data_IF_135353704595
#
_entry.id   IF_135353704595
#
_cell.length_a   1.000
_cell.length_b   1.000
_cell.length_c   1.000
_cell.angle_alpha   90.00
_cell.angle_beta   90.00
_cell.angle_gamma   90.00
#
_symmetry.space_group_name_H-M   'P 1'
#
loop_
_entity.id
_entity.type
_entity.pdbx_description
1 polymer ?
#
# COMPACT_ATOMS: atom_id res chain seq x y z
N UNK A 1 -14.24 -12.00 4.28
CA UNK A 1 -13.46 -11.14 5.34
C UNK A 1 -14.76 -10.39 6.18
N UNK A 2 -14.68 -9.87 7.71
CA UNK A 2 -15.43 -9.08 8.04
C UNK A 2 -15.26 -7.80 7.45
N UNK A 3 -16.22 -7.38 7.17
CA UNK A 3 -16.24 -5.99 6.25
C UNK A 3 -16.00 -4.59 7.04
N UNK A 4 -15.68 -3.70 7.20
CA UNK A 4 -15.49 -2.80 8.16
C UNK A 4 -16.13 -1.60 7.43
N UNK A 5 -16.77 -0.90 7.65
CA UNK A 5 -17.99 0.33 7.54
C UNK A 5 -17.17 1.39 8.44
N UNK A 6 -17.20 2.61 7.21
CA UNK A 6 -16.76 3.62 7.73
C UNK A 6 -17.41 4.55 7.38
N UNK A 7 -18.11 5.71 8.24
CA UNK A 7 -18.96 7.01 7.77
C UNK A 7 -18.14 7.73 7.79
N UNK A 8 -18.50 8.51 6.28
CA UNK A 8 -18.08 9.56 5.47
C UNK A 8 -18.62 11.34 5.60
N UNK A 9 -18.18 11.75 5.55
CA UNK A 9 -19.45 13.15 5.87
C UNK A 9 -18.28 14.19 5.61
N UNK A 10 -19.08 15.27 4.45
CA UNK A 10 -18.30 16.44 4.61
C UNK A 10 -18.21 17.27 5.79
N UNK A 11 -17.08 18.21 5.87
CA UNK A 11 -16.93 18.69 7.36
C UNK A 11 -17.91 19.63 7.85
N UNK A 12 -18.22 20.32 6.59
CA UNK A 12 -19.32 21.35 6.21
C UNK A 12 -19.96 22.18 4.72
N UNK A 13 -21.22 22.30 4.92
CA UNK A 13 -21.39 22.86 3.66
C UNK A 13 -21.18 23.60 2.99
N UNK A 14 -19.66 24.64 3.07
CA UNK A 14 -18.80 24.94 2.22
C UNK A 14 -17.79 24.04 2.07
N UNK A 15 -17.26 23.03 2.76
CA UNK A 15 -16.56 22.09 2.05
C UNK A 15 -17.82 21.28 1.20
N UNK A 16 -18.67 20.94 1.32
CA UNK A 16 -19.40 20.09 0.61
C UNK A 16 -19.49 20.96 -1.03
N UNK A 17 -20.04 22.16 -1.19
CA UNK A 17 -20.21 22.78 -1.89
C UNK A 17 -18.96 23.02 -2.97
N UNK A 18 -17.37 23.07 -2.48
CA UNK A 18 -16.28 23.51 -3.19
C UNK A 18 -15.95 21.90 -3.05
N UNK A 19 -16.83 20.79 -3.25
CA UNK A 19 -16.35 19.62 -3.69
C UNK A 19 -17.38 19.17 -5.04
N UNK A 20 -18.31 19.86 -4.92
CA UNK A 20 -18.83 19.72 -5.91
C UNK A 20 -18.58 20.51 -7.86
N UNK A 21 -17.58 21.47 -7.19
CA UNK A 21 -16.68 21.43 -8.37
C UNK A 21 -15.62 20.40 -9.21
N UNK A 22 -15.35 19.35 -8.47
CA UNK A 22 -14.37 18.33 -8.83
C UNK A 22 -15.24 17.00 -9.58
N UNK A 23 -14.11 17.14 -10.86
CA UNK A 23 -14.90 15.93 -11.78
C UNK A 23 -15.89 14.76 -11.15
N UNK A 24 -15.60 14.16 -10.20
CA UNK A 24 -16.12 12.91 -9.24
C UNK A 24 -17.03 13.37 -8.30
N UNK A 25 -17.46 14.47 -8.77
CA UNK A 25 -18.44 15.25 -6.87
C UNK A 25 -19.66 13.77 -6.89
N UNK A 26 -19.95 13.24 -7.92
CA UNK A 26 -21.23 12.11 -7.86
C UNK A 26 -20.97 11.23 -6.96
N UNK A 27 -19.43 10.30 -7.18
CA UNK A 27 -18.96 9.80 -6.67
C UNK A 27 -19.26 9.77 -5.53
N UNK A 28 -18.09 11.28 -5.15
CA UNK A 28 -18.00 11.37 -3.42
C UNK A 28 -19.42 11.57 -2.85
N UNK A 29 -20.46 12.15 -3.34
CA UNK A 29 -21.81 12.14 -2.67
C UNK A 29 -22.22 11.07 -2.75
N UNK A 30 -22.01 9.84 -3.29
CA UNK A 30 -22.74 8.21 -3.31
C UNK A 30 -21.84 7.85 -1.92
N UNK A 31 -20.35 8.17 -2.01
CA UNK A 31 -19.71 7.60 -0.69
C UNK A 31 -19.83 8.33 0.78
N UNK A 32 -20.43 9.49 0.36
CA UNK A 32 -20.83 10.28 2.22
C UNK A 32 -21.97 9.67 1.98
N UNK A 33 -22.98 9.35 1.16
CA UNK A 33 -24.61 8.91 1.42
C UNK A 33 -24.40 7.52 2.06
N UNK A 34 -23.47 6.45 1.50
CA UNK A 34 -23.92 5.32 1.61
C UNK A 34 -22.49 4.49 2.48
N UNK A 35 -21.84 5.79 2.77
CA UNK A 35 -20.03 4.90 3.61
C UNK A 35 -19.65 4.38 3.05
N UNK A 36 -17.90 3.85 3.37
CA UNK A 36 -17.26 3.14 2.97
C UNK A 36 -17.06 1.65 3.50
N UNK A 37 -16.85 0.88 2.73
CA UNK A 37 -16.72 -0.66 3.32
C UNK A 37 -15.07 -1.24 2.73
N UNK A 38 -14.51 -1.15 3.66
CA UNK A 38 -12.65 -1.56 3.40
C UNK A 38 -12.69 -3.15 4.12
N UNK A 39 -11.63 -4.01 3.98
CA UNK A 39 -10.86 -4.63 4.78
C UNK A 39 -10.38 -4.16 6.01
N UNK A 40 -10.27 -5.23 6.86
CA UNK A 40 -9.21 -5.16 8.18
C UNK A 40 -7.37 -5.18 7.98
N UNK A 41 -7.31 -5.84 6.60
CA UNK A 41 -5.93 -5.86 6.24
C UNK A 41 -5.83 -4.78 5.48
N UNK A 42 -6.96 -4.36 4.50
CA UNK A 42 -6.38 -3.01 3.60
C UNK A 42 -6.56 -1.69 4.71
N UNK A 43 -6.61 -1.62 5.88
CA UNK A 43 -6.49 -0.37 6.49
C UNK A 43 -5.51 -1.00 7.60
N UNK A 44 -4.76 -1.65 7.88
CA UNK A 44 -3.62 -2.14 8.15
C UNK A 44 -2.39 -1.91 7.47
N UNK A 45 -2.82 -2.88 6.18
CA UNK A 45 -1.54 -2.42 5.29
C UNK A 45 -0.97 -0.61 4.96
N UNK A 46 -1.90 0.13 5.18
CA UNK A 46 -2.35 1.78 4.52
C UNK A 46 -1.31 2.36 6.21
N UNK A 47 -1.54 1.51 7.79
CA UNK A 47 -1.24 1.92 8.38
C UNK A 47 0.71 1.97 8.67
N UNK A 48 0.79 0.80 7.97
CA UNK A 48 2.43 0.33 8.05
C UNK A 48 3.03 1.52 6.55
N UNK A 49 2.09 1.86 5.57
CA UNK A 49 2.54 3.09 4.84
C UNK A 49 3.94 4.28 5.28
N UNK A 50 3.03 4.55 6.93
CA UNK A 50 3.66 5.95 7.01
C UNK A 50 5.14 5.17 8.06
N UNK A 51 5.33 4.20 7.92
CA UNK A 51 6.97 3.56 8.61
C UNK A 51 8.15 3.74 7.11
N UNK A 52 7.59 3.58 6.31
CA UNK A 52 8.25 3.82 5.19
C UNK A 52 9.11 4.85 5.18
N UNK A 53 10.19 4.45 4.82
CA UNK A 53 11.81 5.70 5.23
C UNK A 53 13.10 5.03 4.48
N UNK A 54 13.37 5.58 3.74
CA UNK A 54 14.73 5.57 3.21
C UNK A 54 15.77 5.25 3.85
N UNK A 55 15.91 4.72 4.68
CA UNK A 55 16.76 4.33 5.71
C UNK A 55 17.05 2.42 5.85
N UNK A 56 17.83 2.16 6.32
CA UNK A 56 18.44 0.52 6.42
C UNK A 56 17.39 0.30 7.62
N UNK A 57 16.61 -0.91 8.01
CA UNK A 57 15.61 -1.20 8.68
C UNK A 57 14.21 -1.01 8.46
N UNK A 58 13.81 0.22 7.84
CA UNK A 58 12.79 0.59 7.59
C UNK A 58 12.15 0.95 6.24
N UNK A 59 13.39 0.41 5.29
CA UNK A 59 13.09 0.60 3.84
C UNK A 59 12.39 -0.04 2.81
N UNK A 60 11.97 -1.33 3.21
CA UNK A 60 11.68 -2.58 2.53
C UNK A 60 11.07 -3.06 3.39
N UNK A 61 10.14 -4.24 2.59
CA UNK A 61 9.07 -4.72 3.24
C UNK A 61 9.56 -5.33 4.31
N UNK A 62 10.77 -6.33 3.89
CA UNK A 62 11.34 -7.03 4.49
C UNK A 62 11.74 -6.96 6.13
N UNK A 63 12.25 -5.78 5.59
CA UNK A 63 12.77 -4.95 7.47
C UNK A 63 11.22 -3.98 7.85
N UNK A 64 10.63 -4.14 7.27
CA UNK A 64 9.46 -3.53 7.90
C UNK A 64 8.21 -4.71 8.85
N UNK A 65 8.32 -5.61 7.77
CA UNK A 65 7.76 -7.39 8.13
C UNK A 65 8.29 -7.90 9.42
N UNK A 66 9.69 -7.66 9.52
CA UNK A 66 10.59 -8.14 11.07
C UNK A 66 9.90 -7.20 11.75
N UNK A 67 9.41 -5.92 11.67
CA UNK A 67 8.89 -4.93 13.14
C UNK A 67 7.51 -5.43 13.08
N UNK A 68 6.53 -5.81 11.96
CA UNK A 68 5.09 -6.25 12.41
C UNK A 68 4.90 -6.95 13.16
N UNK A 69 5.25 -8.27 13.34
CA UNK A 69 5.15 -9.28 14.67
C UNK A 69 5.09 -8.24 15.79
N UNK A 70 6.06 -7.48 16.39
CA UNK A 70 5.85 -6.99 17.52
C UNK A 70 5.10 -5.02 17.50
N UNK A 71 4.76 -5.26 16.30
CA UNK A 71 3.19 -4.07 16.15
C UNK A 71 2.39 -4.49 16.01
N UNK A 72 1.72 -5.60 15.50
CA UNK A 72 0.47 -6.29 15.47
C UNK A 72 0.10 -6.11 16.83
N UNK A 73 0.88 -7.01 17.66
CA UNK A 73 0.46 -6.76 19.69
C UNK A 73 0.31 -5.46 20.05
N UNK A 74 1.28 -4.55 19.49
CA UNK A 74 0.31 -2.66 19.99
C UNK A 74 -0.58 -2.13 19.22
N UNK A 75 -1.08 -2.84 17.92
CA UNK A 75 -2.10 -2.23 17.46
C UNK A 75 -3.35 -3.22 18.05
N UNK A 76 -3.34 -4.35 18.47
CA UNK A 76 -4.35 -4.96 18.97
C UNK A 76 -4.68 -4.45 20.31
N UNK A 77 -4.03 -4.20 20.99
CA UNK A 77 -4.05 -3.15 22.13
C UNK A 77 -4.46 -1.79 22.13
N UNK A 78 -4.06 -1.23 21.34
CA UNK A 78 -4.73 0.34 21.02
C UNK A 78 -6.20 -0.04 19.90
N UNK A 79 -6.75 -0.80 18.79
CA UNK A 79 -7.22 -1.11 18.19
C UNK A 79 -8.45 -2.32 18.59
N UNK A 80 -9.50 -2.11 18.41
CA UNK A 80 -10.38 -3.34 18.25
C UNK A 80 -11.21 -2.94 16.72
N UNK A 81 -11.60 -4.33 16.18
CA UNK A 81 -12.31 -4.33 15.37
C UNK A 81 -13.37 -5.53 15.03
N UNK A 82 -14.37 -4.15 15.98
CA UNK A 82 -15.56 -4.85 16.45
C UNK A 82 -17.03 -4.44 15.72
N UNK A 83 -18.12 -5.34 15.76
CA UNK A 83 -19.42 -4.43 15.12
C UNK A 83 -19.32 -4.00 13.48
N UNK A 84 -17.93 -4.59 12.55
CA UNK A 84 -18.07 -4.04 11.34
C UNK A 84 -17.14 -3.32 11.50
N UNK A 85 -17.10 -1.92 12.28
CA UNK A 85 -16.18 -1.15 11.83
C UNK A 85 -14.21 -1.04 13.03
N UNK A 86 -13.87 0.24 13.16
CA UNK A 86 -12.64 0.51 13.59
C UNK A 86 -12.85 1.32 15.29
N UNK A 87 -12.38 0.77 16.32
CA UNK A 87 -12.34 1.37 17.44
C UNK A 87 -11.68 1.92 17.98
N UNK A 88 -11.10 2.61 18.97
CA UNK A 88 -10.05 3.37 19.35
C UNK A 88 -10.42 2.29 20.76
N UNK A 89 -9.19 1.51 21.45
CA UNK A 89 -9.83 1.03 23.10
C UNK A 89 -9.24 2.04 23.95
N UNK A 90 -7.89 3.06 23.71
CA UNK A 90 -7.07 4.06 24.49
C UNK A 90 -7.38 4.84 23.72
N UNK A 91 -7.69 6.18 24.46
CA UNK A 91 -7.99 7.69 23.88
C UNK A 91 -7.38 8.89 24.32
N UNK A 92 -7.24 10.23 23.89
CA UNK A 92 -6.23 11.39 24.65
C UNK A 92 -4.81 11.23 24.14
N UNK A 93 -4.18 12.09 24.96
CA UNK A 93 -2.57 12.47 24.77
C UNK A 93 -1.83 10.77 24.39
N UNK A 94 -1.90 10.50 25.37
CA UNK A 94 -1.38 9.06 25.37
C UNK A 94 -0.94 8.31 23.93
N UNK A 95 -2.29 8.26 22.86
CA UNK A 95 -1.98 8.49 21.78
C UNK A 95 -1.59 9.42 20.25
N UNK A 96 -1.74 10.13 21.20
CA UNK A 96 -1.35 11.23 19.66
C UNK A 96 0.66 11.11 20.17
N UNK A 97 1.33 11.32 21.68
CA UNK A 97 2.68 11.30 21.58
C UNK A 97 3.12 9.74 20.86
N UNK A 98 2.35 9.13 20.73
CA UNK A 98 2.96 7.56 19.27
C UNK A 98 3.23 7.69 17.78
N UNK A 99 2.35 8.78 17.75
CA UNK A 99 2.39 9.24 16.43
C UNK A 99 1.20 7.92 15.33
N UNK A 100 0.74 7.02 16.66
CA UNK A 100 -0.65 6.43 16.12
C UNK A 100 -1.84 7.43 15.39
N UNK A 101 -1.90 8.20 16.12
CA UNK A 101 -3.79 9.40 15.35
C UNK A 101 -2.71 9.06 14.07
N UNK A 102 -1.94 9.56 13.24
CA UNK A 102 -1.99 10.13 12.18
C UNK A 102 -1.77 8.95 11.32
N UNK A 103 -1.08 7.78 12.03
CA UNK A 103 -1.24 6.56 11.35
C UNK A 103 -2.86 6.04 10.86
N UNK A 104 -3.33 6.38 11.63
CA UNK A 104 -5.00 6.22 11.94
C UNK A 104 -5.49 7.18 10.58
N UNK A 105 -5.23 8.29 10.48
CA UNK A 105 -5.10 9.52 9.41
C UNK A 105 -5.09 8.95 8.16
N UNK A 106 -3.64 8.56 8.25
CA UNK A 106 -3.51 8.21 6.55
C UNK A 106 -4.08 7.00 6.21
N UNK A 107 -4.27 5.94 6.93
CA UNK A 107 -4.46 4.81 6.59
C UNK A 107 -6.01 5.21 6.06
N UNK A 108 -7.15 5.61 7.32
CA UNK A 108 -7.96 5.89 6.57
C UNK A 108 -8.27 6.50 5.11
N UNK A 109 -7.35 7.68 5.23
CA UNK A 109 -7.73 8.41 4.05
C UNK A 109 -7.12 8.20 2.76
N UNK A 110 -6.26 7.21 3.36
CA UNK A 110 -5.73 6.52 1.60
C UNK A 110 -6.67 5.29 1.42
N UNK A 111 -7.20 4.76 1.78
CA UNK A 111 -8.73 3.53 1.87
C UNK A 111 -9.52 4.61 0.96
N UNK A 112 -9.77 5.39 1.78
CA UNK A 112 -10.65 6.47 0.88
C UNK A 112 -10.84 7.08 -0.59
N UNK A 113 -9.41 7.54 -0.53
CA UNK A 113 -8.89 8.30 -1.81
C UNK A 113 -8.50 6.58 -3.01
N UNK A 114 -8.47 5.40 -2.26
CA UNK A 114 -7.92 4.31 -3.28
C UNK A 114 -9.94 4.20 -3.59
N UNK A 115 -10.06 3.76 -3.26
CA UNK A 115 -12.02 3.92 -3.87
C UNK A 115 -12.79 4.86 -3.97
N UNK A 116 -11.96 6.17 -4.21
CA UNK A 116 -12.78 7.26 -5.46
C UNK A 116 -11.88 7.27 -6.39
N UNK A 117 -11.17 7.25 -6.86
CA UNK A 117 -10.10 6.85 -7.87
C UNK A 117 -9.42 5.70 -8.10
N UNK A 118 -10.64 4.38 -7.64
CA UNK A 118 -9.79 3.07 -8.25
C UNK A 118 -8.33 3.06 -8.17
N UNK A 119 -7.42 3.39 -7.03
CA UNK A 119 -6.20 4.07 -6.77
C UNK A 119 -5.78 2.15 -6.08
N UNK A 120 -4.86 1.80 -6.30
CA UNK A 120 -4.10 0.66 -5.66
C UNK A 120 -2.85 0.80 -5.18
N UNK A 121 -2.06 0.22 -4.06
CA UNK A 121 -0.83 0.74 -3.36
C UNK A 121 0.33 0.94 -4.31
N UNK A 122 0.37 0.07 -5.15
CA UNK A 122 1.18 1.00 -6.16
C UNK A 122 1.08 2.01 -6.73
N UNK A 123 -0.19 2.68 -6.97
CA UNK A 123 -0.10 4.23 -7.39
C UNK A 123 0.27 5.28 -6.60
N UNK A 124 0.56 5.00 -5.47
CA UNK A 124 1.50 5.81 -4.27
C UNK A 124 2.42 6.03 -4.45
N UNK A 125 3.11 7.13 -4.14
CA UNK A 125 4.83 7.43 -3.63
C UNK A 125 4.18 8.60 -2.48
N UNK A 126 5.27 8.32 -1.52
CA UNK A 126 6.14 8.89 -0.42
C UNK A 126 6.77 9.83 -1.16
N UNK A 127 6.88 11.21 -1.02
CA UNK A 127 7.82 12.28 -1.22
C UNK A 127 8.41 12.56 0.17
N UNK A 128 9.90 12.37 -0.33
CA UNK A 128 10.85 12.36 0.60
C UNK A 128 11.29 14.22 1.27
N UNK A 129 11.27 14.24 2.43
CA UNK A 129 11.48 15.52 2.92
C UNK A 129 12.94 16.31 2.64
N UNK A 130 12.86 17.35 2.13
CA UNK A 130 14.38 17.88 2.06
C UNK A 130 14.55 18.42 3.07
N UNK A 131 15.49 18.33 3.87
CA UNK A 131 15.66 19.08 5.16
C UNK A 131 16.70 19.75 5.30
N UNK A 132 16.75 21.49 5.65
CA UNK A 132 17.73 22.58 5.79
C UNK A 132 17.08 24.18 5.38
N UNK A 133 17.63 25.06 5.15
CA UNK A 133 17.52 25.92 4.51
C UNK A 133 17.11 26.29 2.90
N UNK A 134 17.86 25.29 2.39
CA UNK A 134 16.84 25.08 0.78
C UNK A 134 15.90 24.11 0.74
N UNK A 135 15.38 23.52 1.90
CA UNK A 135 14.03 22.63 1.92
C UNK A 135 12.98 24.00 1.98
N UNK A 136 12.25 23.85 0.89
CA UNK A 136 10.86 24.73 0.45
C UNK A 136 9.65 24.61 1.91
N UNK A 137 9.49 25.53 2.70
CA UNK A 137 8.61 25.80 3.57
C UNK A 137 7.21 24.72 3.23
N UNK A 138 7.20 24.48 2.14
CA UNK A 138 5.84 23.45 1.56
C UNK A 138 6.36 22.19 1.32
N UNK A 139 7.72 21.49 1.68
CA UNK A 139 8.04 20.11 0.98
C UNK A 139 8.36 19.57 2.40
N UNK A 140 7.79 20.21 3.26
CA UNK A 140 7.86 19.54 4.58
C UNK A 140 6.77 18.24 4.70
N UNK A 141 6.44 17.96 3.98
CA UNK A 141 5.53 17.00 3.81
C UNK A 141 5.70 15.56 3.07
N UNK A 142 5.50 14.41 4.21
CA UNK A 142 4.74 13.02 3.69
C UNK A 142 3.76 12.66 3.54
N UNK A 143 3.21 13.83 2.51
CA UNK A 143 2.14 13.94 1.48
C UNK A 143 1.91 12.83 0.40
N UNK A 144 1.08 11.59 0.21
CA UNK A 144 0.74 10.40 -0.11
C UNK A 144 0.75 11.07 -1.76
N UNK A 145 1.01 10.76 -2.43
CA UNK A 145 0.68 11.41 -4.00
C UNK A 145 0.44 10.27 -5.04
N UNK A 146 -0.75 10.22 -5.55
CA UNK A 146 -0.84 9.57 -6.45
C UNK A 146 -1.27 9.90 -8.08
N UNK A 147 -1.51 9.06 -8.58
CA UNK A 147 -1.96 9.47 -10.38
C UNK A 147 -2.88 8.46 -10.68
N UNK A 148 -4.15 9.07 -11.38
CA UNK A 148 -5.18 8.33 -12.26
C UNK A 148 -4.90 8.11 -13.85
N UNK A 149 -3.42 8.89 -13.92
CA UNK A 149 -3.11 8.79 -15.25
C UNK A 149 -3.80 9.50 -15.70
N UNK A 150 -4.63 10.69 -15.89
CA UNK A 150 -4.93 12.04 -16.08
C UNK A 150 -5.12 13.17 -15.45
N UNK A 151 -5.04 12.66 -13.75
CA UNK A 151 -4.58 13.61 -12.45
C UNK A 151 -3.97 13.37 -11.94
N UNK A 152 -3.30 14.15 -10.95
CA UNK A 152 -2.26 14.47 -9.59
C UNK A 152 -3.68 13.55 -8.56
N UNK A 153 -3.77 13.18 -7.73
CA UNK A 153 -4.40 12.88 -6.85
C UNK A 153 -3.09 12.90 -5.33
N UNK A 154 -3.45 14.02 -4.48
CA UNK A 154 -2.67 14.23 -3.37
C UNK A 154 -3.62 14.13 -2.02
N UNK A 155 -3.39 13.80 -1.17
CA UNK A 155 -3.90 13.75 0.44
C UNK A 155 -3.11 14.47 1.77
N UNK A 156 -3.89 15.44 1.91
CA UNK A 156 -3.44 15.65 3.27
C UNK A 156 -4.24 14.99 4.62
N UNK A 157 -3.82 14.06 5.40
CA UNK A 157 -4.46 13.07 6.27
C UNK A 157 -3.79 13.24 7.65
N UNK A 158 -5.46 13.52 8.43
CA UNK A 158 -5.04 14.06 10.09
C UNK A 158 -5.49 12.28 10.31
N UNK A 159 -5.32 12.07 11.58
CA UNK A 159 -6.22 11.52 12.57
C UNK A 159 -6.16 11.74 13.67
N UNK A 160 -7.23 11.63 14.53
CA UNK A 160 -7.59 11.30 15.82
C UNK A 160 -8.49 10.85 16.62
N UNK A 161 -8.33 10.35 17.64
CA UNK A 161 -9.21 9.38 18.59
C UNK A 161 -9.48 10.12 19.65
N UNK A 162 -11.10 10.22 19.82
CA UNK A 162 -11.82 10.44 20.96
C UNK A 162 -12.76 9.91 21.30
N UNK A 163 -13.36 10.57 22.73
CA UNK A 163 -14.65 10.06 23.38
C UNK A 163 -15.36 9.87 22.30
N UNK A 164 -16.04 10.91 21.52
CA UNK A 164 -17.32 10.89 20.65
C UNK A 164 -17.31 11.34 19.45
N UNK A 165 -16.88 10.89 18.38
CA UNK A 165 -16.64 10.90 17.05
C UNK A 165 -17.86 11.24 16.11
N UNK A 166 -19.20 11.79 16.67
CA UNK A 166 -20.43 12.14 16.24
C UNK A 166 -20.77 13.27 16.14
N UNK A 167 -19.71 14.18 16.89
CA UNK A 167 -19.92 15.69 17.34
C UNK A 167 -18.50 16.18 16.94
N UNK A 168 -18.17 17.59 16.43
CA UNK A 168 -16.73 18.23 16.04
C UNK A 168 -16.62 18.75 17.23
N UNK A 169 -15.29 18.26 17.55
CA UNK A 169 -14.43 18.61 18.98
C UNK A 169 -13.16 19.53 18.49
N UNK A 170 -13.03 20.23 19.89
CA UNK A 170 -11.25 20.97 19.38
C UNK A 170 -10.26 20.32 18.56
N UNK A 171 -10.06 18.80 18.76
CA UNK A 171 -8.91 18.09 18.12
C UNK A 171 -9.30 17.90 16.64
N UNK A 172 -10.72 17.42 16.28
CA UNK A 172 -11.36 17.89 15.18
C UNK A 172 -10.96 19.10 14.32
N UNK A 173 -11.45 20.10 14.85
CA UNK A 173 -11.63 21.40 14.24
C UNK A 173 -9.58 21.81 14.63
N UNK A 174 -9.12 21.63 15.54
CA UNK A 174 -7.87 21.99 14.90
C UNK A 174 -6.88 21.39 13.72
N UNK A 175 -7.68 20.58 13.46
CA UNK A 175 -7.34 19.95 12.36
C UNK A 175 -7.53 20.35 11.01
N UNK A 176 -8.58 20.73 10.72
CA UNK A 176 -9.74 21.33 10.34
C UNK A 176 -8.63 22.79 9.88
N UNK A 177 -8.56 23.60 11.07
CA UNK A 177 -7.72 24.72 10.41
C UNK A 177 -6.47 24.92 10.03
N UNK A 178 -5.57 23.63 10.56
CA UNK A 178 -4.25 23.20 9.85
C UNK A 178 -4.51 23.41 8.66
N UNK A 179 -5.15 22.31 8.21
CA UNK A 179 -5.53 22.02 6.79
C UNK A 179 -5.61 23.57 5.90
N UNK A 180 -6.63 24.13 6.61
CA UNK A 180 -7.35 25.30 5.59
C UNK A 180 -6.15 26.28 5.95
N UNK A 181 -5.01 26.37 6.47
CA UNK A 181 -4.37 27.26 6.59
C UNK A 181 -2.94 26.78 5.68
N UNK A 182 -2.99 25.54 5.43
CA UNK A 182 -2.35 25.32 4.16
C UNK A 182 -2.85 25.74 3.15
N UNK A 183 -4.21 25.65 3.04
CA UNK A 183 -5.12 25.74 1.96
C UNK A 183 -4.57 27.41 1.40
N UNK A 184 -4.48 28.58 2.39
CA UNK A 184 -4.73 29.94 1.75
C UNK A 184 -3.69 30.14 1.00
N UNK A 185 -2.42 29.45 2.18
CA UNK A 185 -1.09 29.64 1.08
C UNK A 185 -0.52 28.93 -0.40
N UNK A 186 -1.39 27.70 -0.52
CA UNK A 186 -1.55 27.09 -1.98
C UNK A 186 -2.10 28.18 -3.09
N UNK A 187 -3.15 28.25 -2.51
CA UNK A 187 -3.85 29.07 -3.34
C UNK A 187 -3.57 30.26 -4.07
N UNK A 188 -2.50 31.33 -3.35
CA UNK A 188 -2.23 32.31 -3.34
C UNK A 188 -0.65 31.76 -4.61
N UNK A 189 -0.64 30.86 -4.43
CA UNK A 189 0.97 30.59 -5.27
C UNK A 189 -0.29 30.07 -6.60
N UNK A 190 -1.14 28.97 -6.47
CA UNK A 190 -1.91 28.77 -7.97
C UNK A 190 -2.49 30.09 -8.45
N UNK A 191 -2.89 31.14 -8.05
CA UNK A 191 -3.51 32.21 -8.98
C UNK A 191 -2.25 32.93 -9.26
N UNK A 192 -0.98 33.14 -9.03
CA UNK A 192 -0.08 33.37 -9.54
C UNK A 192 0.72 32.41 -10.51
N UNK A 193 0.40 31.48 -10.70
CA UNK A 193 1.41 30.42 -11.52
C UNK A 193 -0.37 30.32 -12.33
N UNK A 194 -1.72 30.90 -12.65
CA UNK A 194 -2.38 30.77 -13.17
C UNK A 194 -2.65 29.26 -13.63
N UNK A 195 -2.82 28.28 -12.56
CA UNK A 195 -2.87 26.82 -12.68
C UNK A 195 -4.79 26.82 -13.14
N UNK A 196 -5.46 26.14 -13.40
CA UNK A 196 -6.55 25.93 -13.88
C UNK A 196 -6.98 25.22 -12.75
N UNK A 197 -8.33 25.41 -11.62
CA UNK A 197 -8.66 24.77 -10.99
C UNK A 197 -9.20 23.24 -10.99
N UNK A 198 -9.07 22.78 -10.35
CA UNK A 198 -9.51 20.79 -10.45
C UNK A 198 -8.32 20.14 -11.43
N UNK A 199 -7.46 21.30 -11.74
CA UNK A 199 -6.63 20.03 -12.98
C UNK A 199 -5.60 18.84 -11.81
N UNK A 200 -5.25 19.55 -10.61
CA UNK A 200 -4.72 18.09 -9.54
C UNK A 200 -6.23 18.11 -8.60
N UNK A 201 -6.73 16.90 -7.87
CA UNK A 201 -7.12 16.83 -6.75
C UNK A 201 -6.39 16.61 -5.81
N UNK A 202 -6.87 17.32 -4.50
CA UNK A 202 -6.43 17.53 -3.30
C UNK A 202 -7.59 17.21 -2.76
N UNK A 203 -7.36 16.28 -1.27
CA UNK A 203 -8.55 15.82 -0.47
C UNK A 203 -7.20 16.02 0.98
N UNK A 204 -8.25 16.94 1.84
CA UNK A 204 -8.19 16.63 2.74
C UNK A 204 -8.66 15.72 3.64
N UNK A 205 -8.41 15.31 4.58
CA UNK A 205 -9.15 14.14 5.48
C UNK A 205 -8.93 14.03 6.47
N UNK A 206 -10.09 13.63 7.71
CA UNK A 206 -9.84 13.77 9.23
C UNK A 206 -10.38 12.50 10.04
N UNK A 207 -9.41 11.44 9.88
CA UNK A 207 -10.25 10.06 9.98
C UNK A 207 -10.31 9.78 11.70
N UNK A 208 -10.89 9.56 12.26
CA UNK A 208 -11.39 9.75 13.79
C UNK A 208 -11.86 8.85 14.15
N UNK A 209 -11.47 8.08 15.18
CA UNK A 209 -11.88 6.95 16.01
C UNK A 209 -12.34 6.94 17.30
N UNK A 210 -13.27 6.93 17.68
CA UNK A 210 -13.78 7.00 19.08
C UNK A 210 -13.99 5.06 20.01
N UNK A 211 -14.10 5.36 20.88
CA UNK A 211 -13.85 4.08 22.14
C UNK A 211 -15.36 4.24 22.31
N UNK A 212 -17.01 4.27 22.15
CA UNK A 212 -17.78 4.16 22.07
C UNK A 212 -18.36 2.83 21.93
N UNK A 213 -18.91 1.69 22.68
CA UNK A 213 -19.44 0.35 22.16
C UNK A 213 -20.28 0.36 20.55
N UNK A 214 -19.84 -0.18 19.86
CA UNK A 214 -20.73 -0.29 18.49
C UNK A 214 -20.69 1.02 17.32
N UNK A 215 -19.39 2.00 18.07
CA UNK A 215 -19.72 3.41 17.13
C UNK A 215 -18.68 3.29 15.82
N UNK A 216 -18.81 3.90 14.83
CA UNK A 216 -18.16 3.72 13.23
C UNK A 216 -17.16 4.52 13.67
N UNK A 217 -16.25 3.78 12.79
CA UNK A 217 -14.59 5.30 12.20
C UNK A 217 -15.35 6.18 11.21
N UNK A 218 -15.20 7.18 11.72
CA UNK A 218 -15.93 8.63 10.79
C UNK A 218 -14.37 9.08 10.07
N UNK A 219 -14.99 9.80 8.80
CA UNK A 219 -14.06 10.48 8.00
C UNK A 219 -14.25 11.83 7.25
N UNK A 220 -13.99 12.59 8.02
CA UNK A 220 -14.61 14.11 7.44
C UNK A 220 -13.58 14.61 6.33
N UNK A 221 -14.27 14.80 5.11
CA UNK A 221 -13.67 15.42 4.00
C UNK A 221 -13.79 17.41 4.02
N UNK A 222 -11.97 17.61 3.69
CA UNK A 222 -12.12 18.91 3.73
C UNK A 222 -11.53 19.19 2.31
N UNK A 223 -11.96 19.94 1.66
CA UNK A 223 -10.52 20.33 0.35
C UNK A 223 -10.08 20.75 0.38
N UNK A 224 -8.62 20.64 0.29
CA UNK A 224 -7.44 21.98 0.30
C UNK A 224 -6.93 22.14 -0.81
N UNK A 225 -6.29 22.96 -1.34
CA UNK A 225 -5.73 23.59 -2.25
C UNK A 225 -4.26 22.34 -3.05
N UNK A 226 -4.36 22.12 -4.17
CA UNK A 226 -3.13 21.80 -4.71
C UNK A 226 -1.84 21.50 -5.03
N UNK A 227 -0.95 20.96 -4.93
CA UNK A 227 0.27 21.31 -5.37
C UNK A 227 0.55 21.11 -7.17
N UNK A 228 1.72 22.45 -7.78
CA UNK A 228 1.52 21.40 -8.93
C UNK A 228 2.77 20.62 -8.72
N UNK A 229 2.34 19.68 -9.95
CA UNK A 229 3.84 18.36 -10.01
C UNK A 229 4.12 19.06 -11.82
N UNK A 230 5.33 18.96 -11.32
CA UNK A 230 5.69 19.24 -13.11
C UNK A 230 6.45 18.22 -13.60
N UNK A 231 5.43 17.09 -13.88
CA UNK A 231 5.82 16.17 -14.69
C UNK A 231 3.70 15.70 -15.15
N UNK A 232 4.17 14.68 -16.10
CA UNK A 232 2.79 14.20 -16.62
C UNK A 232 2.33 13.18 -15.41
N UNK A 233 0.73 13.46 -15.61
CA UNK A 233 0.66 12.09 -14.68
C UNK A 233 0.52 10.96 -15.22
N UNK A 234 0.48 10.44 -16.29
CA UNK A 234 0.83 8.95 -16.75
C UNK A 234 2.06 8.88 -16.82
N UNK A 235 2.82 9.31 -16.86
CA UNK A 235 4.22 9.41 -16.65
C UNK A 235 4.76 8.53 -14.95
N UNK A 236 4.12 10.00 -14.67
CA UNK A 236 3.93 9.64 -13.05
C UNK A 236 3.47 8.22 -12.09
N UNK A 237 2.33 7.93 -12.97
CA UNK A 237 2.09 6.58 -12.50
C UNK A 237 2.76 5.84 -12.94
N UNK A 238 3.21 5.42 -14.19
CA UNK A 238 4.40 4.81 -14.66
C UNK A 238 5.41 4.24 -13.74
N UNK A 239 5.94 5.20 -13.40
CA UNK A 239 7.02 5.17 -12.42
C UNK A 239 6.59 5.24 -11.56
N UNK A 240 5.37 5.14 -10.80
CA UNK A 240 5.18 4.90 -9.33
C UNK A 240 4.59 3.51 -9.25
N UNK A 241 4.06 2.96 -9.81
CA UNK A 241 4.33 1.57 -10.49
C UNK A 241 5.09 0.58 -10.66
N UNK A 242 5.78 1.11 -11.38
CA UNK A 242 6.99 0.37 -11.38
C UNK A 242 8.07 0.30 -10.23
N UNK A 243 8.33 1.72 -10.07
CA UNK A 243 9.34 1.56 -8.53
C UNK A 243 8.54 0.62 -7.29
N UNK A 244 7.16 0.61 -7.46
CA UNK A 244 6.29 -0.42 -6.09
C UNK A 244 6.74 -1.74 -6.78
N UNK A 245 6.44 -1.86 -8.03
CA UNK A 245 7.39 -3.95 -8.19
C UNK A 245 8.62 -3.91 -7.84
N UNK A 246 9.27 -3.15 -8.45
CA UNK A 246 11.12 -3.14 -7.83
C UNK A 246 10.96 -3.05 -6.89
N UNK A 247 10.11 -2.70 -5.72
CA UNK A 247 10.50 -2.51 -4.22
C UNK A 247 10.08 -4.32 -3.99
N UNK A 248 8.82 -4.32 -4.04
CA UNK A 248 8.41 -5.74 -4.19
C UNK A 248 9.23 -7.22 -4.66
N UNK A 249 9.34 -6.78 -5.97
CA UNK A 249 10.69 -7.86 -6.28
C UNK A 249 12.17 -8.35 -5.52
N UNK A 250 12.24 -6.98 -5.18
CA UNK A 250 13.48 -6.96 -4.07
C UNK A 250 12.79 -7.97 -2.91
N UNK A 251 11.99 -7.49 -2.36
CA UNK A 251 11.87 -8.06 -0.94
C UNK A 251 11.76 -9.71 -0.82
N UNK A 252 11.02 -10.01 -1.81
CA UNK A 252 10.08 -11.72 -2.89
C UNK A 252 11.84 -12.43 -3.09
N UNK A 253 12.38 -11.90 -3.31
CA UNK A 253 14.12 -11.98 -3.94
C UNK A 253 13.94 -12.84 -5.40
N UNK A 254 13.71 -11.80 -6.32
CA UNK A 254 13.45 -11.82 -7.72
C UNK A 254 14.96 -11.46 -8.14
N UNK A 255 15.81 -12.20 -9.11
CA UNK A 255 16.95 -12.48 -9.62
C UNK A 255 17.21 -10.60 -9.82
N UNK A 256 18.23 -10.76 -9.08
CA UNK A 256 18.99 -8.85 -9.13
C UNK A 256 19.47 -8.35 -10.85
N UNK A 257 19.95 -9.59 -11.78
CA UNK A 257 19.66 -9.30 -13.09
C UNK A 257 18.42 -8.33 -13.39
N UNK A 258 17.02 -9.03 -13.06
CA UNK A 258 15.87 -8.40 -13.47
C UNK A 258 15.36 -7.20 -12.34
N UNK A 259 15.89 -7.28 -11.71
CA UNK A 259 15.50 -5.60 -10.47
C UNK A 259 16.61 -4.64 -11.00
N UNK A 260 18.08 -5.41 -11.41
CA UNK A 260 18.47 -4.27 -12.21
C UNK A 260 18.37 -3.66 -13.56
N UNK A 261 17.91 -4.43 -13.81
CA UNK A 261 17.22 -3.82 -15.42
C UNK A 261 16.03 -3.14 -15.12
N UNK A 262 15.41 -3.32 -14.43
CA UNK A 262 14.27 -2.83 -13.76
C UNK A 262 14.68 -1.19 -13.44
N UNK A 263 15.46 -1.47 -12.63
CA UNK A 263 15.72 -0.10 -11.60
C UNK A 263 16.42 1.17 -12.68
N UNK A 264 17.18 0.33 -13.69
CA UNK A 264 17.76 1.13 -15.07
C UNK A 264 16.90 1.65 -15.76
N UNK A 265 15.75 0.78 -16.23
CA UNK A 265 14.58 1.23 -16.76
C UNK A 265 13.86 2.45 -16.44
N UNK A 266 13.62 2.39 -15.03
CA UNK A 266 12.93 3.82 -14.28
C UNK A 266 13.63 4.73 -14.34
N UNK A 267 15.13 4.77 -14.09
CA UNK A 267 16.00 6.15 -14.59
C UNK A 267 16.08 6.74 -16.11
N UNK A 268 15.77 5.80 -16.65
CA UNK A 268 16.07 6.16 -18.02
C UNK A 268 14.31 6.75 -18.35
N UNK A 269 13.11 6.29 -18.06
CA UNK A 269 12.06 6.79 -18.20
C UNK A 269 11.78 7.99 -17.11
N UNK A 270 12.34 8.41 -15.93
CA UNK A 270 12.23 9.44 -15.37
C UNK A 270 12.81 10.28 -16.31
N UNK A 271 14.38 10.13 -16.67
CA UNK A 271 14.60 11.37 -17.59
C UNK A 271 14.63 12.00 -18.69
N UNK A 272 13.70 10.50 -19.78
CA UNK A 272 13.49 10.84 -21.15
C UNK A 272 12.52 12.15 -21.13
N UNK A 273 12.03 12.85 -22.08
CA UNK A 273 11.30 13.67 -22.57
C UNK A 273 10.46 12.77 -22.97
N UNK A 274 10.53 11.76 -24.05
CA UNK A 274 9.71 10.94 -24.95
C UNK A 274 10.19 9.95 -24.11
N UNK A 275 9.23 9.29 -23.29
CA UNK A 275 9.11 8.05 -22.24
C UNK A 275 8.34 6.77 -23.42
N UNK A 276 7.63 7.10 -24.29
CA UNK A 276 7.12 6.48 -25.12
C UNK A 276 7.89 5.14 -25.79
N UNK A 277 8.54 5.86 -26.51
CA UNK A 277 10.04 5.10 -26.91
C UNK A 277 10.50 3.50 -26.17
N UNK A 278 9.78 3.67 -24.96
CA UNK A 278 10.37 2.18 -23.79
C UNK A 278 9.06 1.30 -23.96
N UNK A 279 8.09 1.88 -24.53
CA UNK A 279 6.71 1.18 -24.55
C UNK A 279 7.18 -0.22 -25.15
N UNK A 280 6.93 -1.24 -24.89
CA UNK A 280 7.04 -2.90 -25.33
C UNK A 280 8.66 -2.98 -25.53
N UNK A 281 9.32 -2.15 -25.05
CA UNK A 281 11.02 -2.43 -25.32
C UNK A 281 11.42 -3.14 -24.30
N UNK A 282 10.93 -4.51 -23.98
CA UNK A 282 12.09 -5.27 -22.63
C UNK A 282 13.16 -4.93 -22.18
N UNK A 283 12.80 -5.39 -20.71
CA UNK A 283 13.85 -5.18 -19.95
C UNK A 283 15.00 -5.92 -20.51
N UNK A 284 14.99 -7.15 -21.17
CA UNK A 284 16.01 -8.00 -21.83
C UNK A 284 15.44 -8.98 -22.28
N UNK A 285 16.30 -9.01 -23.86
CA UNK A 285 15.77 -10.25 -24.44
C UNK A 285 15.95 -11.72 -24.08
N UNK A 286 16.64 -11.88 -23.32
CA UNK A 286 16.95 -12.68 -22.60
C UNK A 286 15.82 -13.20 -21.65
N UNK A 287 15.44 -12.54 -20.90
CA UNK A 287 14.25 -12.42 -20.36
C UNK A 287 13.65 -13.53 -20.61
N UNK A 288 13.13 -14.47 -19.34
CA UNK A 288 11.83 -15.16 -20.39
C UNK A 288 10.54 -14.77 -19.57
N UNK A 289 9.38 -14.46 -21.37
CA UNK A 289 8.15 -14.08 -21.22
C UNK A 289 7.18 -15.07 -21.38
N UNK A 290 7.48 -16.30 -21.03
CA UNK A 290 6.52 -17.74 -21.34
C UNK A 290 6.93 -18.52 -20.58
N UNK A 291 8.28 -18.42 -19.63
CA UNK A 291 8.67 -19.83 -19.18
C UNK A 291 8.74 -19.90 -17.53
N UNK A 292 8.95 -21.36 -16.71
CA UNK A 292 8.53 -21.01 -15.78
C UNK A 292 9.60 -19.99 -14.34
N UNK A 293 8.40 -20.38 -13.66
CA UNK A 293 8.92 -19.04 -12.05
C UNK A 293 10.54 -19.69 -11.99
N UNK A 294 11.34 -20.41 -12.35
CA UNK A 294 12.83 -20.52 -11.55
C UNK A 294 13.26 -19.66 -12.65
N UNK A 295 13.20 -19.26 -12.98
CA UNK A 295 13.66 -17.90 -14.38
C UNK A 295 14.15 -16.85 -13.73
N UNK A 296 13.06 -16.55 -12.99
CA UNK A 296 12.79 -15.29 -12.22
C UNK A 296 13.43 -15.28 -10.97
N UNK A 297 13.65 -15.94 -10.14
CA UNK A 297 13.87 -15.95 -8.41
C UNK A 297 15.05 -16.16 -8.41
N UNK A 298 15.84 -15.43 -7.60
CA UNK A 298 17.42 -15.44 -7.11
C UNK A 298 17.20 -16.78 -5.91
N UNK A 299 18.15 -17.98 -5.93
CA UNK A 299 18.25 -18.44 -4.79
C UNK A 299 16.86 -19.38 -4.60
N UNK A 300 16.60 -20.24 -3.20
CA UNK A 300 16.01 -21.61 -3.18
C UNK A 300 14.88 -21.55 -2.63
N UNK A 301 14.42 -20.26 -1.88
CA UNK A 301 13.47 -20.18 -1.45
C UNK A 301 12.36 -19.55 -2.29
N UNK A 302 11.40 -20.20 -2.61
CA UNK A 302 10.71 -20.13 -3.40
C UNK A 302 8.97 -20.89 -3.19
N UNK A 303 8.18 -20.09 -2.66
CA UNK A 303 6.81 -20.40 -3.01
C UNK A 303 6.49 -20.31 -4.34
N UNK A 304 5.74 -21.48 -4.76
CA UNK A 304 4.81 -21.61 -5.81
C UNK A 304 3.13 -21.88 -5.23
N UNK A 305 2.78 -20.58 -6.08
CA UNK A 305 1.02 -20.82 -5.44
C UNK A 305 0.24 -21.50 -6.77
N UNK A 306 -0.74 -22.45 -5.95
CA UNK A 306 -1.71 -23.14 -7.26
C UNK A 306 -1.45 -23.32 -8.66
N UNK A 307 -0.67 -24.30 -8.92
CA UNK A 307 -0.62 -24.77 -10.30
C UNK A 307 0.37 -24.04 -10.96
N UNK A 308 1.30 -23.27 -10.46
CA UNK A 308 2.42 -21.78 -11.08
C UNK A 308 1.82 -21.06 -11.27
N UNK A 309 0.41 -20.50 -10.92
CA UNK A 309 0.18 -18.99 -11.15
C UNK A 309 0.94 -17.80 -10.32
N UNK A 310 0.87 -17.94 -9.59
CA UNK A 310 1.72 -17.14 -8.89
C UNK A 310 3.10 -17.42 -8.35
N UNK A 311 4.39 -16.58 -7.76
CA UNK A 311 5.54 -16.73 -7.29
C UNK A 311 6.24 -16.11 -6.36
N UNK A 312 6.17 -16.35 -4.92
CA UNK A 312 7.11 -15.35 -4.15
C UNK A 312 8.17 -16.22 -3.07
N UNK A 313 7.90 -15.70 -2.02
CA UNK A 313 8.77 -16.10 -0.79
C UNK A 313 7.90 -16.34 0.45
N UNK A 314 8.75 -17.51 1.44
CA UNK A 314 7.91 -17.75 2.25
C UNK A 314 8.81 -17.49 3.40
N UNK A 315 8.38 -16.26 4.38
CA UNK A 315 8.96 -15.75 5.42
C UNK A 315 8.31 -16.90 6.73
N UNK A 316 9.76 -17.19 7.69
CA UNK A 316 9.00 -17.63 8.66
C UNK A 316 9.05 -16.74 9.91
N UNK A 317 8.03 -16.77 10.66
CA UNK A 317 7.45 -15.92 11.62
C UNK A 317 6.77 -16.85 13.01
N UNK A 318 7.56 -16.26 13.91
CA UNK A 318 7.59 -17.59 15.37
C UNK A 318 6.11 -16.56 16.17
N UNK A 319 5.46 -17.22 16.23
CA UNK A 319 4.23 -17.37 17.27
C UNK A 319 3.74 -18.20 18.64
N UNK A 320 3.29 -17.81 19.42
CA UNK A 320 3.66 -18.71 20.52
C UNK A 320 4.29 -19.95 20.74
N UNK A 321 5.64 -19.64 20.58
CA UNK A 321 6.69 -20.38 20.30
C UNK A 321 7.04 -21.53 19.25
N UNK A 322 6.33 -21.42 18.46
CA UNK A 322 5.97 -21.68 16.88
C UNK A 322 6.00 -21.44 15.98
N UNK A 323 6.89 -22.10 14.84
CA UNK A 323 7.32 -21.54 13.88
C UNK A 323 6.40 -21.63 12.84
N UNK A 324 5.42 -20.57 12.00
CA UNK A 324 4.60 -20.69 11.21
C UNK A 324 5.45 -19.85 9.85
N UNK A 325 4.97 -20.55 8.48
CA UNK A 325 5.19 -19.92 7.18
C UNK A 325 4.73 -19.09 7.42
N UNK A 326 4.99 -17.98 6.67
CA UNK A 326 3.96 -16.91 5.96
C UNK A 326 4.37 -16.98 4.74
N UNK A 327 3.18 -16.73 3.80
CA UNK A 327 3.73 -15.99 2.08
C UNK A 327 3.61 -15.33 1.84
N UNK A 328 4.57 -14.26 0.74
CA UNK A 328 4.23 -13.30 0.14
C UNK A 328 4.47 -13.57 -1.58
N UNK A 329 3.92 -13.58 -2.43
CA UNK A 329 3.71 -14.13 -3.49
C UNK A 329 3.19 -12.40 -4.44
N UNK A 330 2.96 -12.73 -6.09
CA UNK A 330 2.98 -12.05 -6.95
C UNK A 330 2.73 -13.13 -7.83
N UNK A 331 1.77 -13.07 -9.17
CA UNK A 331 1.35 -13.63 -10.11
C UNK A 331 2.51 -13.18 -11.12
N UNK A 332 2.48 -14.32 -11.72
CA UNK A 332 3.40 -13.93 -12.96
C UNK A 332 3.27 -13.55 -13.96
N UNK A 333 1.64 -13.59 -14.31
CA UNK A 333 1.48 -11.74 -14.70
C UNK A 333 1.78 -10.55 -15.06
N UNK A 334 2.05 -10.19 -13.80
CA UNK A 334 2.73 -9.06 -13.53
C UNK A 334 4.25 -8.76 -14.18
N UNK A 335 4.68 -9.92 -13.56
CA UNK A 335 6.02 -10.38 -14.19
C UNK A 335 6.26 -9.92 -15.14
N UNK A 336 5.52 -10.99 -15.95
CA UNK A 336 5.43 -10.96 -17.66
C UNK A 336 5.15 -9.20 -18.35
N UNK A 337 4.25 -8.68 -17.37
CA UNK A 337 3.94 -7.35 -17.87
C UNK A 337 5.10 -6.25 -17.73
N UNK A 338 6.02 -6.23 -16.72
CA UNK A 338 7.44 -6.12 -16.38
C UNK A 338 8.51 -6.26 -16.89
N UNK A 339 8.40 -7.62 -17.91
CA UNK A 339 9.77 -7.86 -18.26
C UNK A 339 9.05 -7.14 -20.09
N UNK A 340 8.23 -7.37 -19.97
CA UNK A 340 7.41 -6.59 -21.40
C UNK A 340 7.25 -5.00 -21.54
N UNK A 341 7.66 -4.72 -20.69
CA UNK A 341 7.25 -2.82 -20.20
C UNK A 341 6.14 -2.51 -21.44
N UNK A 342 4.83 -3.48 -21.48
CA UNK A 342 3.69 -2.76 -22.38
C UNK A 342 2.68 -1.61 -20.59
N UNK A 343 2.62 -0.41 -21.51
CA UNK A 343 2.78 0.45 -20.40
C UNK A 343 1.31 0.75 -19.94
N UNK A 344 0.42 0.15 -20.82
CA UNK A 344 -1.31 0.23 -20.63
C UNK A 344 -1.54 -0.76 -20.12
N UNK A 345 -1.07 -2.06 -19.83
CA UNK A 345 -1.21 -2.85 -19.21
C UNK A 345 -0.78 -3.02 -18.19
N UNK A 346 0.74 -2.26 -17.72
CA UNK A 346 0.99 -1.89 -16.33
C UNK A 346 0.08 -0.90 -15.34
N UNK A 347 -0.47 0.04 -16.18
CA UNK A 347 -1.10 1.02 -15.95
C UNK A 347 -2.70 1.00 -15.63
N UNK A 348 -2.98 0.06 -16.41
CA UNK A 348 -4.69 -0.77 -15.97
C UNK A 348 -4.49 -2.02 -15.08
N UNK A 349 -3.41 -2.43 -14.81
CA UNK A 349 -2.94 -3.70 -14.25
C UNK A 349 -4.05 -3.92 -12.76
N UNK A 350 -5.42 -4.62 -12.86
CA UNK A 350 -5.63 -5.23 -11.47
C UNK A 350 -5.97 -6.72 -11.36
N UNK A 351 -5.49 -7.12 -9.89
CA UNK A 351 -5.58 -8.66 -10.24
C UNK A 351 -6.92 -8.89 -9.60
N UNK A 352 -7.44 -9.59 -9.48
CA UNK A 352 -9.11 -10.44 -9.48
C UNK A 352 -9.24 -11.91 -9.49
N UNK A 353 -8.67 -12.55 -8.97
CA UNK A 353 -8.16 -14.07 -9.41
C UNK A 353 -9.58 -14.82 -9.14
N UNK A 354 -10.10 -15.65 -9.85
CA UNK A 354 -11.18 -16.54 -9.16
C UNK A 354 -11.14 -17.69 -7.76
N UNK A 355 -9.34 -18.03 -7.78
CA UNK A 355 -9.52 -19.01 -7.46
C UNK A 355 -9.06 -18.87 -5.95
N UNK A 356 -9.01 -17.74 -5.17
CA UNK A 356 -8.45 -17.30 -4.25
C UNK A 356 -8.88 -17.22 -2.61
N UNK A 357 -10.43 -17.79 -3.32
CA UNK A 357 -11.59 -17.78 -2.54
C UNK A 357 -11.53 -18.92 -1.39
N UNK A 358 -10.17 -20.09 -2.28
CA UNK A 358 -10.35 -21.36 -1.45
C UNK A 358 -8.54 -21.41 -0.49
N UNK A 359 -8.66 -22.79 -0.17
CA UNK A 359 -7.18 -23.20 0.39
C UNK A 359 -6.50 -23.61 -0.46
N UNK A 360 -5.42 -22.53 -0.90
CA UNK A 360 -4.37 -22.70 -2.03
C UNK A 360 -3.33 -23.73 -1.48
N UNK A 361 -3.09 -24.58 -2.35
CA UNK A 361 -1.61 -25.08 -2.35
C UNK A 361 -0.39 -24.49 -2.58
N UNK A 362 0.79 -24.42 -1.66
CA UNK A 362 1.68 -23.67 -1.92
C UNK A 362 3.23 -24.91 -1.52
N UNK A 363 4.04 -24.46 -2.84
CA UNK A 363 5.09 -25.30 -2.43
C UNK A 363 5.82 -24.43 -2.05
N UNK A 364 6.61 -24.87 -1.38
CA UNK A 364 7.81 -24.26 -0.28
C UNK A 364 9.35 -25.14 -0.64
N UNK A 365 10.22 -24.11 -1.50
CA UNK A 365 11.66 -25.21 -1.29
C UNK A 365 12.18 -24.56 -0.56
N UNK A 366 13.91 -25.19 -0.20
CA UNK A 366 14.58 -24.64 0.36
C UNK A 366 15.74 -25.56 0.08
N UNK A 367 17.64 -24.54 0.04
CA UNK A 367 18.19 -25.28 -0.09
C UNK A 367 18.56 -26.28 0.80
N UNK A 368 19.75 -27.13 1.07
CA UNK A 368 20.32 -27.60 2.10
C UNK A 368 20.88 -26.57 3.16
N UNK A 369 21.63 -25.35 2.66
CA UNK A 369 22.30 -24.82 3.42
C UNK A 369 21.41 -24.19 4.50
N UNK A 370 19.89 -23.16 3.86
CA UNK A 370 19.31 -22.49 4.34
C UNK A 370 18.19 -23.51 5.16
N UNK A 371 17.73 -24.63 4.94
CA UNK A 371 17.20 -25.61 5.66
C UNK A 371 18.10 -26.08 6.88
N UNK A 372 19.54 -26.15 7.20
CA UNK A 372 19.84 -26.62 8.55
C UNK A 372 20.24 -25.26 8.86
N UNK A 373 20.40 -23.68 8.59
CA UNK A 373 20.79 -22.98 9.08
C UNK A 373 19.68 -22.34 9.79
N UNK A 374 18.29 -22.25 9.41
CA UNK A 374 17.09 -22.06 10.08
C UNK A 374 16.82 -23.20 10.95
N UNK A 375 17.23 -23.95 10.96
CA UNK A 375 16.70 -25.17 11.93
C UNK A 375 15.25 -25.95 12.14
N UNK A 376 14.34 -26.00 10.80
CA UNK A 376 13.70 -26.34 10.41
C UNK A 376 13.11 -27.64 10.26
N UNK A 377 13.75 -28.47 11.32
CA UNK A 377 13.51 -29.79 11.55
C UNK A 377 12.77 -29.93 12.55
N UNK A 378 12.30 -29.35 12.87
CA UNK A 378 11.84 -29.36 14.49
C UNK A 378 10.21 -29.04 14.19
N UNK A 379 9.87 -27.86 13.27
CA UNK A 379 8.62 -28.02 13.47
C UNK A 379 7.92 -28.22 12.20
N UNK A 380 8.53 -27.97 11.08
CA UNK A 380 8.26 -28.47 9.93
C UNK A 380 8.55 -29.48 9.17
N UNK A 381 6.99 -29.97 8.43
CA UNK A 381 7.75 -31.65 7.59
C UNK A 381 8.00 -31.10 6.00
N UNK A 382 9.61 -31.47 6.20
CA UNK A 382 9.84 -31.54 4.65
C UNK A 382 10.10 -32.65 3.96
N UNK A 383 10.08 -33.06 2.35
CA UNK A 383 10.76 -34.13 2.18
C UNK A 383 12.17 -33.35 1.49
N UNK A 384 13.16 -34.05 1.56
CA UNK A 384 14.20 -33.92 -0.06
C UNK A 384 14.46 -34.59 -1.31
N UNK A 385 14.12 -33.69 -1.69
CA UNK A 385 14.68 -33.79 -3.31
C UNK A 385 15.94 -34.39 -3.79
N UNK A 386 16.60 -35.38 -4.12
CA UNK A 386 17.81 -35.83 -3.98
C UNK A 386 18.03 -35.52 -5.31
N UNK A 387 17.46 -34.98 -6.41
CA UNK A 387 17.53 -34.54 -8.14
C UNK A 387 17.85 -33.53 -7.95
N UNK A 388 17.49 -32.56 -7.77
CA UNK A 388 17.63 -31.17 -7.57
C UNK A 388 17.93 -30.35 -6.06
N UNK A 389 18.54 -31.36 -4.76
CA UNK A 389 19.05 -31.36 -3.53
C UNK A 389 18.39 -30.25 -3.14
N UNK A 390 17.03 -30.16 -3.12
CA UNK A 390 16.01 -29.03 -2.53
C UNK A 390 15.42 -29.76 -1.38
N UNK A 391 15.03 -28.94 -0.15
CA UNK A 391 13.77 -29.62 0.98
C UNK A 391 12.42 -28.98 0.24
N UNK A 392 11.73 -29.73 0.46
CA UNK A 392 10.45 -29.85 -0.50
C UNK A 392 9.36 -29.31 0.77
N UNK A 393 8.09 -28.88 0.62
CA UNK A 393 7.24 -29.31 1.60
C UNK A 393 6.00 -28.14 0.92
N UNK A 394 4.69 -29.35 1.03
CA UNK A 394 3.33 -28.92 0.32
C UNK A 394 2.63 -28.20 1.88
N UNK A 395 2.13 -26.64 1.53
CA UNK A 395 1.28 -26.66 2.80
C UNK A 395 0.01 -25.63 1.88
N UNK A 396 -0.55 -25.67 2.97
CA UNK A 396 -2.11 -25.09 2.28
C UNK A 396 -2.45 -23.87 3.58
N UNK A 397 -3.17 -23.40 2.35
CA UNK A 397 -3.46 -22.07 3.43
C UNK A 397 -4.75 -20.94 2.45
N UNK A 398 -5.66 -20.61 3.32
CA UNK A 398 -6.10 -19.39 2.78
C UNK A 398 -5.73 -18.27 3.03
N UNK A 399 -5.00 -17.90 2.00
CA UNK A 399 -4.05 -16.28 1.50
C UNK A 399 -5.37 -15.41 0.84
N UNK A 400 -4.71 -14.20 1.46
CA UNK A 400 -5.34 -13.34 1.06
C UNK A 400 -4.36 -12.33 0.05
N UNK A 401 -5.34 -11.45 -0.74
CA UNK A 401 -4.75 -10.69 -2.24
C UNK A 401 -5.41 -9.18 -1.87
N UNK A 402 -4.55 -8.72 -2.93
CA UNK A 402 -4.87 -6.84 -3.12
C UNK A 402 -4.59 -6.95 -4.77
N UNK A 403 -5.60 -5.69 -5.12
CA UNK A 403 -5.67 -5.28 -6.08
C UNK A 403 -4.34 -5.06 -6.82
N UNK A 404 -3.16 -4.76 -6.71
CA UNK A 404 -1.99 -4.60 -7.04
C UNK A 404 -0.77 -5.77 -7.30
N UNK A 405 -2.21 -7.22 -7.11
CA UNK A 405 -0.98 -8.66 -7.29
C UNK A 405 -0.22 -9.22 -6.16
N UNK A 406 -0.49 -8.62 -5.17
CA UNK A 406 -0.04 -9.04 -3.95
C UNK A 406 -0.95 -9.97 -3.14
N UNK A 407 -0.29 -11.67 -3.22
CA UNK A 407 -0.76 -12.56 -2.40
C UNK A 407 -0.07 -12.86 -1.00
N UNK A 408 -0.83 -13.44 0.27
CA UNK A 408 0.16 -13.20 1.16
C UNK A 408 -0.65 -13.72 2.38
N UNK A 409 -0.28 -14.65 3.17
CA UNK A 409 -0.93 -14.86 4.33
C UNK A 409 0.26 -16.24 5.46
N UNK A 410 -0.54 -16.80 6.16
CA UNK A 410 -0.33 -17.42 7.22
C UNK A 410 -0.53 -18.97 6.23
N UNK A 411 0.75 -19.60 6.39
CA UNK A 411 0.05 -21.23 5.58
C UNK A 411 -0.17 -22.21 7.08
N UNK A 412 -0.49 -23.60 6.61
CA UNK A 412 -0.96 -24.47 8.05
C UNK A 412 -0.63 -25.74 7.23
N UNK A 413 -0.11 -26.81 7.96
CA UNK A 413 0.34 -28.23 7.59
C UNK A 413 -1.12 -28.96 7.60
N UNK A 414 -1.42 -28.88 6.61
CA UNK A 414 -3.01 -30.03 6.48
C UNK A 414 -2.43 -31.74 6.45
N UNK A 415 -1.71 -31.63 7.92
CA UNK A 415 -1.44 -33.19 7.95
C UNK A 415 -2.57 -34.00 8.27
#
# INVERSE_FOLDING_TARGET
MPNLHLEIAYYNEEQKNLFQGFPNANALNQIVENGLTITDDEFLAYMMFTWQMDVNGFRTYAELSALVQDNLGAVNQLLSFNNGSIQARVIGNDLMQTGYTERIGVSLGLCLLNKIHNLTAADWKKIPTVPGRNGHPTFDFDLPIASTGNNFIQGENKGSAVTDNSIQNNSIEAHYSSINRKKRYVREQEAQLQIPIHQNLYYGTIGVLDNRPNSNAKIWLVDPPAFEIEMEPRKYKLLARLRYYLDEFRNIGVKKKITDALELRIKEIETSKDYNQFNFKKLDDKFPVKSGYYLYMEGNVLAIVYTSEAFGRIFLVEEEQRIVPYLLAFPKSIMRLIIKQDFESILNYEYNPDFINENIQVLMRFTESEFFEKKLRENLKFVFNKRNKYFEAVYFGKVKHTKDGRIFGKLKNES
#
